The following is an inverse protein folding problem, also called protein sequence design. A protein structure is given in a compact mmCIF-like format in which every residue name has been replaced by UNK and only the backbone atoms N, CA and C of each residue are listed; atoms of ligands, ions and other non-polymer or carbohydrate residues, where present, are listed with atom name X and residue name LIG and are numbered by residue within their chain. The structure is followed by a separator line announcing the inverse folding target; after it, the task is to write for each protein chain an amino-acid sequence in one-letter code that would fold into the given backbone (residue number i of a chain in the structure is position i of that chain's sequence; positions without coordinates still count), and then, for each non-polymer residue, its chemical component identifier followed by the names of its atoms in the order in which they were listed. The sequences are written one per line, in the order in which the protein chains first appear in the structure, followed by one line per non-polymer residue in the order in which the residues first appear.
data_IF_193685750425
#
_entry.id   IF_193685750425
#
_cell.length_a   1.000
_cell.length_b   1.000
_cell.length_c   1.000
_cell.angle_alpha   90.00
_cell.angle_beta   90.00
_cell.angle_gamma   90.00
#
_symmetry.space_group_name_H-M   'P 1'
#
loop_
_entity.id
_entity.type
_entity.pdbx_description
1 polymer ?
#
# COMPACT_ATOMS: atom_id res chain seq x y z
N UNK A 1 13.90 1.84 3.36
CA UNK A 1 12.56 2.06 4.00
C UNK A 1 11.19 1.51 2.84
N UNK A 2 10.62 0.22 3.82
CA UNK A 2 9.62 -0.66 2.89
C UNK A 2 8.65 -0.19 2.42
N UNK A 3 7.60 -0.89 1.43
CA UNK A 3 6.80 -0.05 0.79
C UNK A 3 6.06 -1.28 0.93
N UNK A 4 4.42 -1.09 1.12
CA UNK A 4 3.44 -2.40 0.88
C UNK A 4 2.50 -2.04 -0.15
N UNK A 5 2.01 -2.58 -1.13
CA UNK A 5 0.89 -2.71 -1.68
C UNK A 5 0.03 -3.44 -1.01
N UNK A 6 -1.18 -3.62 -0.54
CA UNK A 6 -2.38 -3.72 -0.72
C UNK A 6 -3.59 -4.18 -2.18
N UNK A 7 -3.46 -4.97 -2.30
CA UNK A 7 -4.49 -5.60 -3.07
C UNK A 7 -5.88 -5.73 -2.81
N UNK A 8 -6.51 -5.53 -3.10
CA UNK A 8 -8.19 -5.17 -2.43
C UNK A 8 -8.72 -6.33 -3.35
N UNK A 9 -9.38 -7.14 -2.10
CA UNK A 9 -9.90 -8.64 -2.30
C UNK A 9 -10.84 -8.52 -3.79
N UNK A 10 -11.62 -7.66 -3.72
CA UNK A 10 -12.76 -7.44 -4.46
C UNK A 10 -11.56 -6.58 -6.14
N UNK A 11 -10.81 -6.97 -6.39
CA UNK A 11 -9.60 -6.56 -7.21
C UNK A 11 -9.97 -5.28 -8.32
N UNK A 12 -10.64 -4.41 -7.23
CA UNK A 12 -10.95 -3.17 -7.84
C UNK A 12 -9.96 -2.07 -7.82
N UNK A 13 -8.82 -1.96 -6.89
CA UNK A 13 -7.74 -0.88 -6.63
C UNK A 13 -6.34 -1.92 -5.96
N UNK A 14 -5.26 -1.29 -6.35
CA UNK A 14 -4.31 -1.11 -5.60
C UNK A 14 -4.08 -0.09 -4.88
N UNK A 15 -3.68 -0.32 -3.29
CA UNK A 15 -2.97 0.77 -2.28
C UNK A 15 -1.91 0.56 -1.99
N UNK A 16 -0.92 1.74 -2.28
CA UNK A 16 0.29 1.61 -1.57
C UNK A 16 0.82 2.43 -0.51
N UNK A 17 0.88 1.78 0.46
CA UNK A 17 1.27 2.20 2.17
C UNK A 17 2.97 2.11 2.02
N UNK A 18 3.45 3.72 2.40
CA UNK A 18 4.75 3.66 3.02
C UNK A 18 4.87 2.97 4.78
N UNK A 19 5.95 2.06 4.88
CA UNK A 19 5.98 1.61 5.80
C UNK A 19 6.66 2.82 6.85
N UNK A 20 5.48 3.95 7.11
CA UNK A 20 6.35 5.15 8.06
C UNK A 20 5.80 4.80 9.46
N UNK A 21 5.08 4.05 9.82
CA UNK A 21 4.21 3.28 11.23
C UNK A 21 4.92 1.85 11.53
N UNK A 22 4.64 1.72 12.65
CA UNK A 22 5.28 0.05 13.21
C UNK A 22 4.13 -0.89 12.67
N UNK A 23 3.01 -0.58 12.55
CA UNK A 23 1.42 -1.22 12.02
C UNK A 23 1.91 -1.27 10.28
N UNK A 24 2.57 -0.13 9.55
CA UNK A 24 2.45 -0.54 8.07
C UNK A 24 4.28 -1.85 8.08
N UNK A 25 4.71 -1.11 9.15
CA UNK A 25 6.62 -1.73 8.82
C UNK A 25 6.21 -3.71 9.26
N UNK A 26 5.03 -3.69 10.02
CA UNK A 26 4.86 -5.18 10.38
C UNK A 26 3.61 -5.69 9.52
N UNK A 27 3.13 -5.25 8.77
CA UNK A 27 2.18 -6.08 8.07
C UNK A 27 0.75 -5.86 8.52
N UNK A 28 0.73 -5.65 10.06
CA UNK A 28 -0.38 -6.04 10.47
C UNK A 28 -1.74 -5.15 10.77
N UNK A 29 -1.71 -5.19 9.23
CA UNK A 29 -2.99 -3.95 8.99
C UNK A 29 -4.58 -4.99 9.23
N UNK A 30 -5.83 -4.13 9.37
CA UNK A 30 -6.92 -4.99 9.25
C UNK A 30 -7.66 -4.63 8.15
N UNK A 31 -7.19 -5.16 6.87
CA UNK A 31 -7.64 -4.68 5.67
C UNK A 31 -7.81 -5.73 5.16
N UNK A 32 -8.69 -6.24 4.68
CA UNK A 32 -8.90 -7.75 3.34
C UNK A 32 -8.54 -7.71 2.11
N UNK A 33 -7.29 -8.31 2.13
CA UNK A 33 -6.50 -8.22 0.51
C UNK A 33 -4.95 -9.29 0.80
N UNK A 34 -4.49 -9.08 0.02
CA UNK A 34 -2.99 -9.17 -0.05
C UNK A 34 -2.39 -8.05 0.31
N UNK A 35 -1.10 -8.41 0.87
CA UNK A 35 -0.21 -7.45 1.26
C UNK A 35 1.50 -8.30 0.57
N UNK A 36 2.12 -7.13 -0.59
CA UNK A 36 2.88 -7.19 -0.96
C UNK A 36 4.08 -6.09 -0.31
N UNK A 37 4.90 -7.17 -0.23
CA UNK A 37 6.19 -6.18 0.29
C UNK A 37 7.23 -5.56 -0.76
N UNK A 38 7.77 -3.92 -0.67
CA UNK A 38 9.01 -3.80 -1.80
C UNK A 38 10.09 -3.31 -0.79
N UNK A 39 11.23 -2.65 -1.78
CA UNK A 39 12.00 -2.51 -0.92
C UNK A 39 12.38 -0.74 -1.20
N UNK A 40 11.54 -0.29 -2.48
CA UNK A 40 11.60 0.87 -2.94
C UNK A 40 9.87 1.48 -3.40
N UNK A 41 10.02 2.81 -3.40
CA UNK A 41 8.76 3.17 -3.77
C UNK A 41 8.30 3.19 -5.24
N UNK A 42 9.73 2.62 -6.35
CA UNK A 42 9.69 2.81 -7.51
C UNK A 42 9.20 1.21 -7.95
N UNK A 43 9.76 0.41 -7.22
CA UNK A 43 9.43 -1.20 -7.17
C UNK A 43 7.72 -1.22 -6.98
N UNK A 44 7.48 -0.41 -5.74
CA UNK A 44 5.75 -0.36 -5.25
C UNK A 44 4.40 0.38 -6.98
N UNK A 45 5.54 1.20 -7.22
CA UNK A 45 4.97 1.84 -8.46
C UNK A 45 4.60 1.07 -9.81
N UNK A 46 5.78 0.26 -9.57
CA UNK A 46 5.62 -0.51 -10.87
C UNK A 46 5.13 -1.79 -10.95
N UNK A 47 5.02 -2.54 -9.94
CA UNK A 47 4.01 -3.38 -9.04
C UNK A 47 2.20 -2.61 -9.49
N UNK A 48 2.11 -1.59 -9.12
CA UNK A 48 1.19 -1.14 -8.89
C UNK A 48 0.66 -1.03 -10.70
N UNK A 49 1.43 -0.49 -11.45
CA UNK A 49 1.05 -0.15 -13.29
C UNK A 49 1.00 -0.80 -13.59
N UNK A 50 1.48 -2.80 -13.30
CA UNK A 50 1.73 -3.63 -13.94
C UNK A 50 -0.21 -4.33 -13.78
N UNK A 51 -0.69 -3.66 -12.64
CA UNK A 51 -2.05 -3.97 -12.39
C UNK A 51 -3.29 -4.03 -13.04
N UNK A 52 -2.43 -2.42 -14.00
CA UNK A 52 -3.81 -1.84 -14.24
C UNK A 52 -4.88 -1.59 -13.58
N UNK A 53 -5.02 -1.57 -12.24
CA UNK A 53 -5.79 -0.92 -12.01
C UNK A 53 -6.02 0.37 -11.04
N UNK A 54 -6.79 1.23 -10.74
CA UNK A 54 -6.56 2.42 -9.96
C UNK A 54 -5.70 2.20 -8.88
N UNK A 55 -4.64 3.18 -8.34
CA UNK A 55 -3.65 3.07 -7.37
C UNK A 55 -4.05 3.83 -6.30
N UNK A 56 -4.14 3.65 -5.26
CA UNK A 56 -4.53 4.95 -3.86
C UNK A 56 -3.30 5.30 -3.14
N UNK A 57 -3.50 6.14 -2.63
CA UNK A 57 -2.18 6.25 -1.57
C UNK A 57 -3.36 6.22 -0.16
N UNK A 58 -2.19 5.74 0.60
CA UNK A 58 -2.87 5.11 1.99
C UNK A 58 -3.13 6.36 3.12
N UNK A 59 -4.43 7.02 3.22
CA UNK A 59 -4.64 8.54 3.77
C UNK A 59 -4.75 7.48 5.77
N UNK A 60 -4.93 6.19 5.76
CA UNK A 60 -5.52 5.76 6.80
C UNK A 60 -4.63 5.49 8.27
N UNK A 61 -3.13 5.63 7.93
CA UNK A 61 -2.68 5.64 9.02
C UNK A 61 -1.90 7.11 9.42
N UNK A 62 -2.15 8.22 8.70
CA UNK A 62 -1.51 9.53 8.90
C UNK A 62 -2.69 10.42 8.17
N UNK A 63 -4.07 10.78 8.25
CA UNK A 63 -5.01 10.85 7.71
C UNK A 63 -4.58 12.32 7.86
N UNK A 64 -3.97 12.99 8.98
CA UNK A 64 -3.51 14.30 9.22
C UNK A 64 -1.93 14.74 8.27
N UNK A 65 -1.47 13.89 7.59
CA UNK A 65 -0.19 14.27 6.51
C UNK A 65 -1.19 14.85 5.51
N UNK A 66 -2.41 14.52 5.24
CA UNK A 66 -3.14 15.21 3.40
C UNK A 66 -4.16 15.68 3.99
N UNK A 67 -4.15 16.66 4.84
CA UNK A 67 -5.20 17.81 5.77
C UNK A 67 -4.44 19.27 5.24
#
# INVERSE_FOLDING_TARGET
MRYWVLENAANDYVQIHRAECERCQEGQKPQPGTWIGFDSYDQAIEHCARTGRPVLQCMLCHPERYA
#
